data_IF_178858568240
#
_entry.id   IF_178858568240
#
_cell.length_a   1.000
_cell.length_b   1.000
_cell.length_c   1.000
_cell.angle_alpha   90.00
_cell.angle_beta   90.00
_cell.angle_gamma   90.00
#
_symmetry.space_group_name_H-M   'P 1'
#
loop_
_entity.id
_entity.type
_entity.pdbx_description
1 polymer ?
#
# COMPACT_ATOMS: atom_id res chain seq x y z
N UNK A 1 15.09 9.89 -16.53
CA UNK A 1 14.57 10.76 -15.26
C UNK A 1 13.64 9.89 -14.42
N UNK A 2 12.67 8.84 -15.19
CA UNK A 2 11.54 8.07 -14.54
C UNK A 2 12.67 6.64 -13.29
N UNK A 3 13.83 6.40 -13.49
CA UNK A 3 14.56 5.55 -12.83
C UNK A 3 14.97 5.56 -11.46
N UNK A 4 15.29 7.06 -11.36
CA UNK A 4 15.73 7.81 -9.88
C UNK A 4 14.97 8.09 -9.10
N UNK A 5 13.46 8.31 -9.42
CA UNK A 5 12.29 8.65 -8.56
C UNK A 5 12.16 7.03 -7.86
N UNK A 6 11.72 5.94 -8.84
CA UNK A 6 11.96 4.34 -7.97
C UNK A 6 12.82 3.99 -6.87
N UNK A 7 13.96 4.39 -7.55
CA UNK A 7 15.26 4.27 -5.54
C UNK A 7 14.72 4.75 -4.75
N UNK A 8 14.25 5.94 -4.99
CA UNK A 8 14.37 6.56 -3.50
C UNK A 8 12.85 6.60 -3.01
N UNK A 9 11.98 6.27 -3.54
CA UNK A 9 10.84 5.73 -2.86
C UNK A 9 10.85 4.01 -2.06
N UNK A 10 11.61 3.51 -2.32
CA UNK A 10 12.67 1.36 -2.03
C UNK A 10 13.13 2.08 -1.03
N UNK A 11 13.94 3.23 -0.96
CA UNK A 11 15.25 3.48 0.54
C UNK A 11 14.45 4.31 1.28
N UNK A 12 12.92 4.78 1.30
CA UNK A 12 12.20 5.50 2.28
C UNK A 12 10.98 4.03 2.93
N UNK A 13 10.81 3.22 2.20
CA UNK A 13 10.33 2.18 2.62
C UNK A 13 10.83 1.17 4.08
N UNK A 14 12.39 1.31 3.25
CA UNK A 14 12.99 0.18 4.10
C UNK A 14 13.78 0.30 5.70
N UNK A 15 13.25 1.69 5.86
CA UNK A 15 13.68 2.70 7.14
C UNK A 15 12.45 2.42 7.87
N UNK A 16 11.44 2.08 7.98
CA UNK A 16 10.00 2.02 8.99
C UNK A 16 9.74 0.71 9.16
N UNK A 17 10.49 -0.31 9.06
CA UNK A 17 10.22 -1.42 9.57
C UNK A 17 10.92 -2.03 10.80
N UNK A 18 10.63 -1.44 11.73
CA UNK A 18 10.65 -1.42 13.08
C UNK A 18 9.84 -1.67 13.86
N UNK A 19 9.73 -2.89 13.80
CA UNK A 19 8.61 -3.62 14.75
C UNK A 19 8.54 -3.44 16.18
N UNK A 20 6.68 -2.85 16.42
CA UNK A 20 6.63 -2.29 17.41
C UNK A 20 5.78 -3.40 17.61
N UNK A 21 5.71 -4.15 18.90
CA UNK A 21 4.61 -4.88 18.85
C UNK A 21 3.54 -4.23 19.48
N UNK A 22 2.02 -4.20 19.02
CA UNK A 22 1.25 -2.98 19.36
C UNK A 22 0.80 -4.22 20.56
N UNK A 23 1.43 -3.41 21.75
CA UNK A 23 0.91 -3.37 23.34
C UNK A 23 0.46 -1.86 22.97
N UNK A 24 -0.65 -1.74 23.30
CA UNK A 24 -1.45 -0.68 23.51
C UNK A 24 -1.30 0.07 24.67
N UNK A 25 -0.89 1.01 24.47
CA UNK A 25 0.05 1.34 25.46
C UNK A 25 -0.91 3.04 25.54
N UNK A 26 -1.57 2.64 27.02
CA UNK A 26 -2.00 4.08 27.87
C UNK A 26 -1.27 5.16 27.71
N UNK A 27 -2.05 6.18 27.13
CA UNK A 27 -1.10 7.24 27.77
C UNK A 27 -1.46 8.02 29.45
N UNK A 28 -0.26 7.80 29.45
CA UNK A 28 -0.15 8.38 31.24
C UNK A 28 0.35 9.45 31.42
N UNK A 29 -0.47 10.49 32.33
CA UNK A 29 -0.01 11.83 32.48
C UNK A 29 0.02 11.64 34.15
N UNK A 30 0.91 12.22 34.39
CA UNK A 30 0.63 12.12 35.94
C UNK A 30 1.80 13.68 36.49
N UNK A 31 1.49 13.90 37.93
CA UNK A 31 2.01 15.19 38.64
C UNK A 31 1.34 15.36 39.68
N UNK A 32 1.79 16.54 40.12
CA UNK A 32 1.44 17.15 41.34
C UNK A 32 0.26 18.18 41.16
N UNK A 33 -1.12 18.52 41.84
CA UNK A 33 -1.82 19.48 41.99
C UNK A 33 -2.04 20.15 43.26
N UNK A 34 -0.87 21.13 43.09
CA UNK A 34 -0.24 21.98 44.50
C UNK A 34 0.77 20.92 45.17
N UNK A 35 0.84 21.14 46.66
CA UNK A 35 1.90 20.38 47.48
C UNK A 35 1.39 18.78 47.67
N UNK A 36 0.15 18.61 47.98
CA UNK A 36 -0.30 17.21 48.64
C UNK A 36 -0.99 16.20 48.03
N UNK A 37 -1.41 16.83 46.43
CA UNK A 37 -2.30 16.57 46.00
C UNK A 37 -1.41 15.51 44.70
N UNK A 38 -0.87 14.42 44.60
CA UNK A 38 -0.67 13.89 43.44
C UNK A 38 -1.57 13.03 42.44
N UNK A 39 -1.72 13.68 41.61
CA UNK A 39 -2.44 12.79 40.07
C UNK A 39 -2.04 12.18 39.22
N UNK A 40 -2.68 10.68 38.78
CA UNK A 40 -2.31 10.06 37.45
C UNK A 40 -3.24 9.55 36.63
N UNK A 41 -3.11 9.51 35.71
CA UNK A 41 -3.91 9.54 34.21
C UNK A 41 -3.79 8.37 32.97
N UNK A 42 -4.68 7.49 33.23
CA UNK A 42 -4.86 6.68 32.33
C UNK A 42 -6.03 6.45 31.08
N UNK A 43 -5.54 6.82 29.80
CA UNK A 43 -6.44 6.50 28.79
C UNK A 43 -6.03 5.69 27.69
N UNK A 44 -6.41 5.23 26.62
CA UNK A 44 -6.36 4.87 25.54
C UNK A 44 -5.60 6.12 24.63
N UNK A 45 -4.48 5.88 23.99
CA UNK A 45 -3.90 6.84 23.38
C UNK A 45 -4.60 7.83 21.81
N UNK A 46 -5.07 6.43 21.29
CA UNK A 46 -5.99 6.40 20.21
C UNK A 46 -7.04 5.99 20.12
N UNK A 47 -8.27 6.50 19.84
CA UNK A 47 -9.79 5.89 19.67
C UNK A 47 -10.32 6.06 18.33
N UNK A 48 -11.20 5.41 18.06
CA UNK A 48 -12.25 5.91 16.42
C UNK A 48 -13.42 6.48 17.56
N UNK A 49 -13.53 8.00 16.34
CA UNK A 49 -14.82 8.60 16.28
C UNK A 49 -15.90 7.44 16.60
N UNK A 50 -16.65 7.95 17.59
CA UNK A 50 -18.39 6.97 18.30
C UNK A 50 -17.62 6.25 18.95
N UNK A 51 -16.41 5.67 19.29
CA UNK A 51 -16.27 4.68 20.11
C UNK A 51 -16.00 4.87 21.27
N UNK A 52 -16.45 4.07 22.42
CA UNK A 52 -16.24 4.83 23.71
C UNK A 52 -14.82 3.96 24.39
N UNK A 53 -14.44 5.73 25.04
CA UNK A 53 -12.84 5.90 25.96
C UNK A 53 -13.29 6.05 27.17
N UNK A 54 -12.55 4.87 27.84
CA UNK A 54 -12.47 4.66 29.33
C UNK A 54 -11.00 5.30 30.11
N UNK A 55 -11.46 6.58 30.60
CA UNK A 55 -10.22 7.29 31.51
C UNK A 55 -10.54 7.24 32.98
N UNK A 56 -9.18 6.56 33.46
CA UNK A 56 -9.14 6.30 34.81
C UNK A 56 -8.01 7.88 35.13
N UNK A 57 -9.05 8.17 36.53
CA UNK A 57 -8.00 9.04 36.92
C UNK A 57 -7.52 8.60 38.88
N UNK A 58 -5.99 8.64 39.42
CA UNK A 58 -5.70 8.15 40.12
C UNK A 58 -5.56 9.53 40.75
N UNK A 59 -6.19 10.07 42.35
CA UNK A 59 -5.55 10.78 42.92
C UNK A 59 -4.92 9.98 44.37
N UNK A 60 -3.62 10.25 44.77
CA UNK A 60 -3.61 10.02 45.83
C UNK A 60 -2.48 11.83 46.78
N UNK A 61 -3.22 11.44 48.14
CA UNK A 61 -2.79 12.55 48.77
C UNK A 61 -1.63 11.81 49.75
N UNK A 62 -0.61 13.03 49.63
CA UNK A 62 0.96 12.81 49.86
C UNK A 62 1.22 13.82 51.19
N UNK A 63 2.04 13.81 51.77
CA UNK A 63 2.96 14.00 52.62
C UNK A 63 1.78 15.08 53.76
N UNK A 64 0.71 15.54 53.92
CA UNK A 64 -0.47 15.93 55.24
C UNK A 64 -1.88 15.45 54.73
N UNK A 65 -2.73 15.14 55.78
CA UNK A 65 -4.03 15.62 55.30
C UNK A 65 -4.36 16.56 54.76
N UNK A 66 -5.50 16.77 54.20
CA UNK A 66 -5.71 18.35 53.32
C UNK A 66 -7.86 18.48 53.65
N UNK A 67 -7.77 19.36 53.74
CA UNK A 67 -9.79 19.55 53.67
C UNK A 67 -9.70 20.13 52.46
N UNK A 68 -10.52 19.61 51.35
CA UNK A 68 -10.32 19.73 49.98
C UNK A 68 -12.10 20.95 50.07
N UNK A 69 -12.23 21.89 49.37
CA UNK A 69 -13.07 22.79 49.22
C UNK A 69 -13.94 21.95 47.60
N UNK A 70 -12.92 21.85 47.11
CA UNK A 70 -13.63 21.43 45.21
C UNK A 70 -12.45 20.54 44.53
N UNK A 71 -12.55 19.32 44.34
CA UNK A 71 -12.26 18.77 42.61
C UNK A 71 -12.69 18.55 41.87
N UNK A 72 -12.67 19.31 41.12
CA UNK A 72 -13.24 19.02 39.76
C UNK A 72 -12.88 18.57 38.32
N UNK A 73 -13.54 18.01 37.74
CA UNK A 73 -13.19 17.29 36.40
C UNK A 73 -13.82 17.47 35.10
N UNK A 74 -13.03 17.84 34.01
CA UNK A 74 -13.72 18.48 32.62
C UNK A 74 -13.31 17.43 31.55
N UNK A 75 -14.14 16.53 31.24
CA UNK A 75 -13.58 15.63 29.84
C UNK A 75 -14.36 16.43 28.90
N UNK A 76 -13.84 16.94 27.91
CA UNK A 76 -14.20 18.08 26.76
C UNK A 76 -13.45 17.62 25.33
N UNK A 77 -13.52 18.64 24.38
CA UNK A 77 -13.59 18.46 23.34
C UNK A 77 -13.82 17.02 22.18
N UNK A 78 -13.97 16.96 21.03
CA UNK A 78 -14.06 16.59 20.38
C UNK A 78 -15.74 15.66 20.10
N UNK A 79 -16.33 16.83 20.79
CA UNK A 79 -18.49 16.32 20.76
C UNK A 79 -18.87 15.85 21.99
N UNK A 80 -17.47 16.12 22.65
CA UNK A 80 -17.68 15.57 24.22
C UNK A 80 -17.94 17.15 25.49
N UNK A 81 -18.34 17.49 25.78
CA UNK A 81 -18.69 18.65 27.19
C UNK A 81 -18.84 17.61 28.37
N UNK A 82 -18.43 16.85 29.15
CA UNK A 82 -19.10 16.19 30.59
C UNK A 82 -18.15 17.01 31.97
N UNK A 83 -18.50 17.09 33.00
CA UNK A 83 -18.31 17.57 34.16
C UNK A 83 -18.85 17.04 35.39
N UNK A 84 -17.11 16.64 36.21
CA UNK A 84 -17.70 15.73 37.39
C UNK A 84 -17.16 16.40 38.50
N UNK A 85 -18.03 16.89 40.13
CA UNK A 85 -17.57 16.84 40.98
C UNK A 85 -17.21 15.77 41.78
N UNK A 86 -15.78 16.01 42.05
CA UNK A 86 -15.21 14.16 42.63
C UNK A 86 -15.19 14.59 44.22
N UNK A 87 -14.84 15.28 44.68
CA UNK A 87 -14.81 15.81 46.16
C UNK A 87 -15.40 17.53 46.49
N UNK A 88 -16.06 17.57 47.18
CA UNK A 88 -16.47 18.54 47.63
C UNK A 88 -16.57 18.96 49.32
N UNK A 89 -16.54 19.62 50.05
CA UNK A 89 -16.21 20.07 51.56
C UNK A 89 -15.69 18.34 52.22
N UNK A 90 -14.67 18.13 51.26
CA UNK A 90 -14.23 16.78 51.77
C UNK A 90 -12.84 16.58 52.95
N UNK A 91 -12.89 15.96 53.93
CA UNK A 91 -11.22 15.87 54.41
C UNK A 91 -10.74 15.17 53.25
N UNK A 92 -9.24 14.55 53.40
CA UNK A 92 -8.66 13.76 53.34
C UNK A 92 -7.70 13.07 53.65
N UNK A 93 -7.43 12.01 53.98
CA UNK A 93 -6.24 11.94 54.75
C UNK A 93 -4.56 11.39 54.09
N UNK A 94 -3.86 11.57 54.44
CA UNK A 94 -2.40 11.25 53.96
C UNK A 94 -1.89 9.89 53.78
N UNK A 95 -1.82 9.49 52.28
CA UNK A 95 -1.60 8.17 51.86
C UNK A 95 -2.67 7.36 51.31
N UNK A 96 -3.82 8.20 51.59
CA UNK A 96 -5.33 7.57 50.84
C UNK A 96 -4.98 7.96 49.49
N UNK A 97 -5.85 6.51 48.44
CA UNK A 97 -5.69 6.50 47.32
C UNK A 97 -6.99 6.29 46.47
N UNK A 98 -7.57 7.07 45.68
CA UNK A 98 -9.02 7.03 45.07
C UNK A 98 -8.61 7.22 43.90
N UNK A 99 -9.50 6.02 43.35
CA UNK A 99 -9.82 6.04 41.52
C UNK A 99 -11.09 6.03 41.32
N UNK A 100 -11.01 6.81 40.03
CA UNK A 100 -12.25 7.46 39.42
C UNK A 100 -12.35 6.71 37.55
N UNK A 101 -13.27 6.27 37.18
CA UNK A 101 -13.22 5.81 35.64
C UNK A 101 -13.86 6.66 35.49
N UNK A 102 -13.93 7.30 34.28
CA UNK A 102 -14.95 8.02 33.41
C UNK A 102 -15.43 7.10 32.27
N UNK A 103 -16.61 7.87 31.38
CA UNK A 103 -16.48 6.40 29.86
C UNK A 103 -17.11 7.35 29.37
N UNK A 104 -16.85 8.36 28.39
CA UNK A 104 -17.10 8.83 26.97
C UNK A 104 -17.15 8.83 25.96
N UNK A 105 -18.16 9.25 25.35
CA UNK A 105 -18.13 8.89 23.89
C UNK A 105 -17.99 9.92 22.26
N UNK A 106 -16.67 10.29 22.06
CA UNK A 106 -16.58 11.30 21.38
C UNK A 106 -17.34 11.27 19.59
N UNK A 107 -17.77 12.45 19.15
CA UNK A 107 -18.45 12.24 18.13
C UNK A 107 -17.80 13.04 17.22
N UNK A 108 -16.59 13.77 17.58
CA UNK A 108 -15.92 14.31 16.53
C UNK A 108 -14.11 13.70 16.46
N UNK A 109 -13.80 14.23 15.10
CA UNK A 109 -12.26 14.14 15.53
C UNK A 109 -11.50 15.03 16.03
N UNK A 110 -10.26 14.73 16.34
CA UNK A 110 -9.34 15.80 17.22
C UNK A 110 -8.82 14.92 18.30
N UNK A 111 -8.61 15.57 19.17
CA UNK A 111 -8.11 15.36 20.39
C UNK A 111 -8.95 15.79 21.86
N UNK A 112 -9.10 14.50 22.43
CA UNK A 112 -10.19 14.45 23.76
C UNK A 112 -9.04 14.86 24.81
N UNK A 113 -9.24 16.12 25.20
CA UNK A 113 -8.66 16.88 26.53
C UNK A 113 -9.15 16.65 27.89
N UNK A 114 -8.68 16.16 29.03
CA UNK A 114 -8.95 16.47 30.65
C UNK A 114 -8.40 17.75 30.96
N UNK A 115 -9.63 18.25 31.59
CA UNK A 115 -8.86 19.37 32.89
C UNK A 115 -9.22 18.65 34.34
N UNK A 116 -8.45 18.82 35.49
CA UNK A 116 -8.77 18.72 36.77
C UNK A 116 -8.37 20.91 37.44
N UNK A 117 -9.35 20.59 37.87
CA UNK A 117 -9.20 21.77 39.11
C UNK A 117 -9.60 21.00 40.92
N UNK A 118 -9.00 21.82 40.96
CA UNK A 118 -8.16 21.66 42.28
C UNK A 118 -7.97 22.74 43.82
N UNK A 119 -9.18 22.31 44.63
CA UNK A 119 -9.11 23.71 46.17
C UNK A 119 -9.29 22.59 47.00
N UNK A 120 -8.15 23.23 47.79
CA UNK A 120 -7.81 22.38 49.37
C UNK A 120 -7.12 23.37 50.46
N UNK A 121 -7.25 22.94 51.48
CA UNK A 121 -5.98 23.70 52.36
C UNK A 121 -5.50 22.42 52.71
N UNK A 122 -4.15 22.90 53.60
CA UNK A 122 -3.16 21.97 54.04
C UNK A 122 -4.22 21.83 55.67
N UNK A 123 -3.92 21.14 56.23
CA UNK A 123 -4.71 20.48 57.63
C UNK A 123 -3.79 21.98 58.92
N UNK A 124 -2.33 21.14 58.55
CA UNK A 124 -1.37 22.05 59.27
C UNK A 124 -1.17 23.81 59.29
N UNK A 125 -1.68 24.32 57.88
CA UNK A 125 -1.52 25.22 58.12
C UNK A 125 -3.20 25.58 56.77
N UNK A 126 -4.13 26.30 57.45
CA UNK A 126 -5.03 25.89 57.30
C UNK A 126 -5.12 27.59 56.20
N UNK A 127 -4.43 28.77 56.56
CA UNK A 127 -4.13 29.84 56.33
C UNK A 127 -3.80 29.18 54.63
N UNK A 128 -3.05 28.40 54.35
CA UNK A 128 -2.55 28.27 53.02
C UNK A 128 -3.38 27.38 52.07
N UNK A 129 -4.65 28.33 51.30
CA UNK A 129 -5.24 28.00 50.42
C UNK A 129 -3.83 27.29 49.14
N UNK A 130 -4.72 26.37 48.58
CA UNK A 130 -4.27 26.09 47.17
C UNK A 130 -5.12 25.60 46.18
N UNK A 131 -4.58 26.27 45.20
CA UNK A 131 -5.49 26.54 43.65
C UNK A 131 -4.58 26.06 42.64
N UNK A 132 -4.99 24.71 41.99
CA UNK A 132 -4.44 24.06 40.88
C UNK A 132 -5.88 24.12 39.49
N UNK A 133 -4.67 24.39 38.68
CA UNK A 133 -5.43 23.68 37.27
C UNK A 133 -4.95 23.20 36.42
N UNK A 134 -4.52 22.22 35.46
CA UNK A 134 -4.23 21.49 34.71
C UNK A 134 -5.48 21.27 33.68
N UNK A 135 -4.71 21.31 32.48
CA UNK A 135 -5.48 20.54 31.62
C UNK A 135 -4.53 20.01 30.23
N UNK A 136 -4.93 18.80 29.96
CA UNK A 136 -3.88 17.80 28.64
C UNK A 136 -4.86 17.52 27.96
N UNK A 137 -4.17 16.69 26.92
CA UNK A 137 -4.80 16.00 25.84
C UNK A 137 -4.77 14.22 26.79
N UNK A 138 -5.53 13.84 26.51
CA UNK A 138 -5.69 11.85 26.55
C UNK A 138 -5.34 11.12 26.03
N UNK A 139 -6.13 11.43 24.55
CA UNK A 139 -6.59 10.57 23.67
C UNK A 139 -7.16 11.55 22.55
N UNK A 140 -6.36 10.85 21.61
CA UNK A 140 -6.79 10.92 19.91
C UNK A 140 -7.70 10.44 19.40
N UNK A 141 -8.72 11.24 18.93
CA UNK A 141 -9.79 10.33 18.46
C UNK A 141 -10.13 10.90 16.40
N UNK A 142 -9.94 9.48 16.40
CA UNK A 142 -9.52 10.00 14.43
C UNK A 142 -10.79 8.86 13.66
N UNK A 143 -10.96 8.88 12.19
CA UNK A 143 -11.42 8.24 11.15
C UNK A 143 -10.70 8.03 10.00
N UNK A 144 -9.64 6.96 9.66
CA UNK A 144 -9.63 5.84 10.33
C UNK A 144 -8.35 5.98 11.75
N UNK A 145 -8.31 5.11 12.02
CA UNK A 145 -7.29 4.97 13.11
C UNK A 145 -5.65 4.65 12.71
N UNK A 146 -4.91 5.22 13.60
CA UNK A 146 -3.57 4.80 12.97
C UNK A 146 -2.80 2.96 12.35
N UNK A 147 -3.59 2.19 13.25
CA UNK A 147 -3.59 1.00 13.04
C UNK A 147 -4.14 0.33 12.46
N UNK A 148 -5.44 1.00 11.57
CA UNK A 148 -6.31 0.68 10.32
C UNK A 148 -5.49 1.45 9.18
N UNK A 149 -5.00 2.37 9.27
CA UNK A 149 -4.21 3.21 8.20
C UNK A 149 -2.83 2.56 7.78
N UNK A 150 -2.13 1.77 8.98
CA UNK A 150 -0.36 0.78 8.71
C UNK A 150 -1.24 -0.39 7.81
N UNK A 151 -2.32 -0.85 8.84
CA UNK A 151 -2.61 -2.28 7.83
C UNK A 151 -2.76 -2.31 6.71
N UNK A 152 -3.95 -0.87 6.18
CA UNK A 152 -4.43 -0.58 4.68
C UNK A 152 -3.35 -0.64 3.65
N UNK A 153 -2.03 0.36 4.36
CA UNK A 153 -0.78 0.38 3.87
C UNK A 153 -0.03 -0.95 3.64
N UNK A 154 -0.21 -1.85 4.36
CA UNK A 154 0.92 -3.08 4.88
C UNK A 154 -0.07 -3.88 3.10
N UNK A 155 -1.46 -3.83 3.22
CA UNK A 155 -1.89 -4.53 1.98
C UNK A 155 -1.59 -4.25 0.52
N UNK A 156 -1.58 -2.65 0.32
CA UNK A 156 -1.73 -2.06 -0.54
C UNK A 156 -0.22 -2.29 -1.27
N UNK A 157 0.57 -2.19 -0.35
CA UNK A 157 2.98 -3.33 -0.68
C UNK A 157 2.37 -4.54 -1.46
N UNK A 158 1.46 -5.74 -0.37
CA UNK A 158 1.78 -6.91 -0.91
C UNK A 158 1.55 -6.64 -2.24
N UNK A 159 -0.09 -6.02 -2.40
CA UNK A 159 -0.36 -5.82 -4.07
C UNK A 159 0.20 -5.51 -5.09
N UNK A 160 1.38 -4.59 -4.50
CA UNK A 160 1.82 -3.62 -5.46
C UNK A 160 2.89 -4.71 -5.80
N UNK A 161 3.97 -5.63 -4.81
CA UNK A 161 4.67 -6.30 -4.89
C UNK A 161 4.23 -7.49 -5.54
N UNK A 162 2.86 -8.07 -6.30
CA UNK A 162 2.12 -8.91 -6.34
C UNK A 162 2.24 -8.29 -8.13
N UNK A 163 1.84 -7.12 -8.10
CA UNK A 163 1.66 -6.54 -9.57
C UNK A 163 2.84 -6.60 -10.28
N UNK A 164 3.71 -5.92 -9.53
CA UNK A 164 5.39 -6.05 -10.06
C UNK A 164 6.06 -7.34 -10.76
N UNK A 165 5.85 -8.69 -10.05
CA UNK A 165 6.13 -9.82 -10.14
C UNK A 165 5.29 -10.19 -11.66
N UNK A 166 3.51 -9.80 -11.80
CA UNK A 166 2.82 -10.42 -12.72
C UNK A 166 3.49 -9.26 -13.86
N UNK A 167 3.76 -8.26 -13.93
CA UNK A 167 4.46 -7.59 -15.16
C UNK A 167 5.17 -8.20 -15.76
N UNK A 168 6.83 -8.54 -14.43
CA UNK A 168 8.23 -8.96 -14.74
C UNK A 168 7.83 -10.08 -15.80
N UNK A 169 6.93 -11.21 -15.19
CA UNK A 169 6.16 -12.39 -16.35
C UNK A 169 6.21 -12.18 -17.36
N UNK A 170 4.62 -11.10 -17.42
CA UNK A 170 4.39 -10.80 -18.70
C UNK A 170 6.06 -10.29 -19.49
N UNK A 171 6.84 -9.67 -19.12
CA UNK A 171 7.88 -8.96 -19.89
C UNK A 171 8.74 -10.09 -20.13
N UNK A 172 8.70 -11.15 -19.59
CA UNK A 172 9.38 -12.09 -20.01
C UNK A 172 8.65 -13.19 -21.17
N UNK A 173 7.72 -13.35 -20.91
CA UNK A 173 6.57 -13.96 -21.66
C UNK A 173 6.82 -13.35 -23.58
N UNK A 174 6.47 -11.64 -23.28
CA UNK A 174 6.83 -10.66 -24.41
C UNK A 174 8.15 -11.11 -25.31
N UNK A 175 9.09 -10.90 -24.74
CA UNK A 175 10.35 -11.37 -25.13
C UNK A 175 10.65 -12.79 -25.85
N UNK A 176 10.39 -13.47 -25.04
CA UNK A 176 10.20 -14.83 -25.68
C UNK A 176 9.44 -14.86 -27.20
N UNK A 177 8.36 -14.73 -27.19
CA UNK A 177 7.30 -14.37 -28.00
C UNK A 177 7.83 -13.71 -29.42
N UNK A 178 8.32 -13.01 -29.04
CA UNK A 178 9.29 -11.76 -30.06
C UNK A 178 10.44 -12.21 -30.47
N UNK A 179 11.23 -13.16 -30.10
CA UNK A 179 11.94 -14.38 -30.44
C UNK A 179 11.59 -15.20 -30.98
N UNK A 180 10.76 -15.88 -31.54
CA UNK A 180 10.27 -16.76 -31.77
C UNK A 180 9.38 -15.88 -33.13
N UNK A 181 8.73 -14.92 -33.10
CA UNK A 181 8.45 -14.57 -34.32
C UNK A 181 9.52 -13.99 -35.30
N UNK A 182 10.63 -13.12 -34.47
CA UNK A 182 11.82 -13.21 -35.18
C UNK A 182 12.44 -14.38 -36.03
N UNK A 183 12.47 -15.39 -35.37
CA UNK A 183 13.19 -16.70 -35.96
C UNK A 183 12.04 -17.48 -37.31
N UNK A 184 10.53 -17.16 -36.99
CA UNK A 184 9.85 -17.80 -37.96
C UNK A 184 9.83 -16.17 -39.29
N UNK A 185 10.08 -15.43 -38.87
CA UNK A 185 10.15 -14.13 -39.97
C UNK A 185 11.54 -14.69 -40.79
N UNK A 186 12.62 -14.66 -40.28
CA UNK A 186 13.83 -15.66 -41.15
C UNK A 186 13.48 -16.69 -41.54
N UNK A 187 12.64 -17.87 -41.02
CA UNK A 187 12.44 -18.94 -41.86
C UNK A 187 11.52 -18.84 -43.33
N UNK A 188 10.82 -17.67 -43.00
CA UNK A 188 9.89 -17.65 -43.77
C UNK A 188 10.60 -16.57 -45.44
N UNK A 189 11.14 -16.15 -44.80
CA UNK A 189 11.82 -15.21 -45.72
C UNK A 189 13.36 -16.16 -46.99
N UNK A 190 13.42 -17.27 -46.03
CA UNK A 190 14.69 -18.13 -46.37
C UNK A 190 13.97 -19.12 -47.28
N UNK A 191 12.32 -19.76 -46.68
CA UNK A 191 11.57 -20.43 -48.03
C UNK A 191 10.91 -19.24 -48.64
N UNK A 192 11.09 -18.30 -49.22
CA UNK A 192 10.66 -17.42 -50.00
C UNK A 192 12.00 -17.60 -51.16
N UNK A 193 12.71 -17.42 -50.54
CA UNK A 193 14.14 -17.51 -51.49
C UNK A 193 14.47 -18.75 -52.57
N UNK A 194 14.23 -20.28 -51.68
CA UNK A 194 14.00 -21.09 -52.23
C UNK A 194 13.22 -21.58 -53.14
N UNK A 195 11.88 -21.11 -53.06
CA UNK A 195 10.93 -20.76 -54.00
C UNK A 195 11.26 -19.87 -55.06
N UNK A 196 11.87 -19.21 -54.78
CA UNK A 196 12.19 -18.58 -56.26
C UNK A 196 13.18 -19.05 -57.13
N UNK A 197 14.32 -19.12 -56.24
CA UNK A 197 15.36 -20.17 -56.97
C UNK A 197 14.71 -21.43 -57.63
N UNK A 198 13.79 -21.73 -57.36
CA UNK A 198 12.84 -23.43 -57.62
C UNK A 198 12.27 -22.93 -58.92
N UNK A 199 11.24 -21.96 -59.30
CA UNK A 199 10.76 -21.06 -59.90
C UNK A 199 11.70 -21.06 -61.05
N UNK A 200 12.74 -20.17 -60.52
CA UNK A 200 14.17 -19.90 -61.67
C UNK A 200 14.42 -21.24 -62.70
N UNK A 201 14.36 -22.39 -61.83
CA UNK A 201 15.53 -23.45 -62.37
C UNK A 201 14.30 -24.22 -62.99
N UNK A 202 12.98 -24.02 -62.83
CA UNK A 202 11.79 -24.70 -63.42
C UNK A 202 11.87 -23.94 -65.22
N UNK A 203 11.96 -22.69 -64.59
CA UNK A 203 11.60 -21.53 -65.93
C UNK A 203 12.78 -22.09 -67.14
N UNK A 204 14.24 -22.32 -67.00
CA UNK A 204 15.20 -22.79 -67.81
C UNK A 204 15.25 -24.56 -68.06
N UNK A 205 14.71 -24.99 -67.38
CA UNK A 205 14.35 -26.67 -67.50
C UNK A 205 13.12 -26.34 -68.83
N UNK A 206 12.38 -25.83 -68.67
CA UNK A 206 11.00 -25.78 -69.47
C UNK A 206 11.52 -24.98 -70.92
N UNK A 207 12.42 -23.93 -70.74
CA UNK A 207 13.54 -23.50 -71.83
C UNK A 207 14.12 -24.54 -72.71
N UNK A 208 14.54 -25.26 -72.16
CA UNK A 208 15.31 -26.46 -72.42
C UNK A 208 14.93 -27.50 -73.44
N UNK A 209 13.30 -27.85 -72.68
CA UNK A 209 12.63 -28.97 -73.09
C UNK A 209 11.83 -28.50 -74.25
N UNK A 210 11.11 -27.60 -74.19
CA UNK A 210 10.10 -26.81 -75.45
C UNK A 210 10.63 -26.95 -76.84
N UNK A 211 11.46 -26.85 -77.10
CA UNK A 211 12.30 -26.93 -78.32
C UNK A 211 12.69 -28.45 -79.00
N UNK A 212 12.77 -29.22 -77.81
CA UNK A 212 13.44 -30.51 -77.78
C UNK A 212 11.68 -31.37 -78.38
N UNK A 213 10.28 -30.63 -77.96
CA UNK A 213 9.36 -31.16 -77.40
C UNK A 213 8.64 -30.95 -79.15
N UNK A 214 8.92 -29.59 -79.77
CA UNK A 214 8.35 -28.91 -81.28
C UNK A 214 9.32 -30.11 -82.18
N UNK A 215 10.78 -30.26 -81.84
CA UNK A 215 11.43 -31.34 -82.85
C UNK A 215 10.97 -32.26 -83.22
N UNK A 216 10.65 -33.30 -82.11
CA UNK A 216 10.08 -34.53 -81.36
C UNK A 216 8.62 -34.70 -82.74
N UNK A 217 8.23 -33.65 -82.43
CA UNK A 217 6.34 -33.93 -82.92
C UNK A 217 6.67 -33.33 -84.57
N UNK A 218 7.50 -32.64 -85.36
CA UNK A 218 7.92 -32.19 -86.58
C UNK A 218 8.87 -33.84 -86.95
N UNK A 219 9.69 -34.83 -86.32
CA UNK A 219 10.48 -35.94 -86.77
C UNK A 219 8.96 -36.73 -87.21
N UNK A 220 8.16 -36.77 -86.36
CA UNK A 220 6.76 -38.14 -86.52
C UNK A 220 6.21 -37.82 -88.16
N UNK A 221 6.34 -36.11 -88.48
CA UNK A 221 5.74 -35.88 -89.64
C UNK A 221 6.24 -35.82 -90.41
N UNK A 222 7.81 -35.77 -90.33
CA UNK A 222 8.75 -36.12 -91.40
C UNK A 222 9.00 -37.36 -91.85
N UNK A 223 8.43 -38.60 -90.73
CA UNK A 223 8.70 -39.83 -91.48
C UNK A 223 7.87 -40.90 -91.67
N UNK A 224 6.37 -39.91 -92.01
CA UNK A 224 5.30 -39.81 -92.69
C UNK A 224 4.90 -38.93 -94.11
N UNK A 225 6.17 -38.60 -94.48
CA UNK A 225 5.98 -38.52 -96.27
C UNK A 225 7.10 -39.31 -96.62
N UNK A 226 6.07 -39.48 -97.88
CA UNK A 226 7.36 -40.49 -98.74
C UNK A 226 7.88 -39.71 -99.35
N UNK A 227 9.05 -40.40 -99.70
CA UNK A 227 10.28 -40.04 -101.08
C UNK A 227 9.96 -39.55 -102.01
N UNK A 228 10.18 -38.41 -102.62
CA UNK A 228 10.37 -38.22 -104.10
C UNK A 228 11.20 -39.37 -105.37
N UNK A 229 9.99 -39.71 -105.72
CA UNK A 229 11.00 -40.50 -107.28
C UNK A 229 11.75 -39.40 -108.45
N UNK A 230 12.91 -39.69 -108.26
CA UNK A 230 14.09 -38.81 -109.69
C UNK A 230 13.35 -39.78 -110.39
N UNK A 231 13.05 -38.84 -112.11
CA UNK A 231 12.45 -39.15 -112.79
C UNK A 231 13.77 -38.17 -114.02
N UNK A 232 15.11 -39.10 -114.08
CA UNK A 232 15.73 -38.45 -115.64
C UNK A 232 15.25 -38.84 -117.03
N UNK A 233 15.20 -37.70 -117.25
CA UNK A 233 14.93 -37.51 -118.96
C UNK A 233 15.95 -37.46 -119.87
N UNK A 234 16.56 -38.34 -120.73
CA UNK A 234 17.25 -38.09 -121.81
C UNK A 234 16.63 -38.32 -122.75
N UNK A 235 16.72 -37.43 -123.92
CA UNK A 235 16.53 -38.03 -125.64
C UNK A 235 15.94 -36.67 -126.02
N UNK A 236 16.80 -36.37 -127.56
CA UNK A 236 17.80 -36.73 -128.43
C UNK A 236 18.67 -35.52 -128.67
#
# INVERSE_FOLDING_TARGET
MKFRVLILLVSLSLLLATQITSTQRSTQAQGYLGSNLYFRIEAPPEVRVNSTVDVKLVLTVHYSNISVVKIDVWIYSCGVDEHYTIFRNKPLTVDSTYVFNFTVTPSEEGYLKLAIEAEYYSIWSPTQYQYSYISLTITAVRTPTYSELRENYSKLLEEHSSLLHEYSNLREKYTELHKNYTYLLNLYEYLARAYSDLSGNYSVLFSKISPLLENTSTAQIAETQPQPSVLSTTIV
#
